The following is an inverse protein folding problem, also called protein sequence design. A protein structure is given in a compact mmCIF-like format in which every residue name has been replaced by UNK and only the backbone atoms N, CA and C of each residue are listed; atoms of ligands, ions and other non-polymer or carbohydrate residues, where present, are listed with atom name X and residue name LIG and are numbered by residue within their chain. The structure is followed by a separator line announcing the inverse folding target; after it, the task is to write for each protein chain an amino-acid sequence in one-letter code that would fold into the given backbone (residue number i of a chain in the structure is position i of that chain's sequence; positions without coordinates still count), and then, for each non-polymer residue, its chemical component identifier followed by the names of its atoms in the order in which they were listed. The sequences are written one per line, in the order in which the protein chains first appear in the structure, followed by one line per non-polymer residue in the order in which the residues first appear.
data_IF_552611888789
#
_entry.id   IF_552611888789
#
_cell.length_a   1.000
_cell.length_b   1.000
_cell.length_c   1.000
_cell.angle_alpha   90.00
_cell.angle_beta   90.00
_cell.angle_gamma   90.00
#
_symmetry.space_group_name_H-M   'P 1'
#
loop_
_entity.id
_entity.type
_entity.pdbx_description
1 polymer ?
#
# COMPACT_ATOMS: atom_id res chain seq x y z
N UNK A 1 -15.17 21.33 7.46
CA UNK A 1 -16.11 20.43 7.10
C UNK A 1 -15.99 18.98 7.04
N UNK A 2 -16.94 18.59 7.36
CA UNK A 2 -17.35 17.38 7.33
C UNK A 2 -17.44 16.23 6.36
N UNK A 3 -16.02 15.54 5.89
CA UNK A 3 -16.23 14.84 4.68
C UNK A 3 -17.36 14.14 4.50
N UNK A 4 -18.58 14.08 3.90
CA UNK A 4 -19.37 12.97 4.04
C UNK A 4 -19.04 12.03 2.80
N UNK A 5 -18.92 11.32 3.08
CA UNK A 5 -18.40 9.76 2.32
C UNK A 5 -19.52 9.85 1.56
N UNK A 6 -19.06 9.91 0.50
CA UNK A 6 -20.75 9.15 -0.89
C UNK A 6 -20.35 7.71 -0.98
N UNK A 7 -21.38 7.15 -0.91
CA UNK A 7 -21.72 5.65 -0.88
C UNK A 7 -21.05 5.66 -2.67
N UNK A 8 -20.78 6.38 -3.73
CA UNK A 8 -19.81 5.74 -4.68
C UNK A 8 -18.29 5.91 -4.43
N UNK A 9 -17.98 6.68 -3.60
CA UNK A 9 -16.48 6.35 -3.05
C UNK A 9 -16.30 4.79 -1.83
N UNK A 10 -17.40 5.31 -0.95
CA UNK A 10 -17.31 4.18 -0.43
C UNK A 10 -17.26 2.55 -1.36
N UNK A 11 -18.28 2.31 -1.99
CA UNK A 11 -18.07 1.21 -2.93
C UNK A 11 -16.74 1.37 -3.68
N UNK A 12 -15.80 2.46 -4.13
CA UNK A 12 -14.94 2.35 -4.82
C UNK A 12 -13.57 2.05 -3.44
N UNK A 13 -13.94 2.48 -2.61
CA UNK A 13 -12.46 1.91 -1.24
C UNK A 13 -13.26 0.92 -1.24
N UNK A 14 -13.63 0.08 -1.35
CA UNK A 14 -14.21 -1.83 -0.92
C UNK A 14 -13.71 -2.10 -2.12
N UNK A 15 -14.08 -1.75 -3.38
CA UNK A 15 -13.58 -2.51 -4.65
C UNK A 15 -12.04 -2.20 -4.56
N UNK A 16 -11.21 -1.40 -4.62
CA UNK A 16 -9.53 -1.09 -3.93
C UNK A 16 -9.19 -2.02 -2.83
N UNK A 17 -9.62 -2.12 -2.08
CA UNK A 17 -9.56 -2.76 -0.73
C UNK A 17 -9.53 -4.54 -1.36
N UNK A 18 -10.64 -4.65 -2.39
CA UNK A 18 -10.34 -6.37 -2.41
C UNK A 18 -9.42 -6.52 -3.37
N UNK A 19 -9.11 -5.52 -4.43
CA UNK A 19 -8.09 -5.73 -5.38
C UNK A 19 -6.59 -5.78 -4.85
N UNK A 20 -6.77 -4.86 -3.66
CA UNK A 20 -5.80 -4.81 -3.06
C UNK A 20 -5.17 -6.18 -2.60
N UNK A 21 -5.67 -6.81 -1.83
CA UNK A 21 -6.00 -7.72 -1.03
C UNK A 21 -5.48 -9.17 -2.21
N UNK A 22 -6.45 -8.93 -2.97
CA UNK A 22 -5.86 -10.12 -4.37
C UNK A 22 -4.69 -10.03 -4.91
N UNK A 23 -4.34 -8.80 -4.61
CA UNK A 23 -2.92 -8.41 -5.78
C UNK A 23 -2.04 -8.78 -4.81
N UNK A 24 -2.11 -8.55 -3.25
CA UNK A 24 -1.47 -9.24 -2.51
C UNK A 24 -1.10 -10.65 -1.98
N UNK A 25 -2.05 -11.31 -2.29
CA UNK A 25 -1.85 -12.72 -2.63
C UNK A 25 -1.67 -13.36 -3.84
N UNK A 26 -1.33 -12.64 -4.71
CA UNK A 26 -1.09 -13.10 -6.52
C UNK A 26 -1.41 -11.66 -6.79
N UNK A 27 -0.31 -11.93 -8.03
CA UNK A 27 1.14 -13.04 -7.78
C UNK A 27 2.07 -13.79 -7.49
N UNK A 28 2.03 -14.62 -6.48
CA UNK A 28 3.48 -14.76 -6.09
C UNK A 28 4.92 -14.54 -6.65
N UNK A 29 4.93 -13.56 -7.58
CA UNK A 29 6.73 -13.22 -8.22
C UNK A 29 7.73 -13.27 -6.66
N UNK A 30 8.87 -14.90 -6.44
CA UNK A 30 9.73 -14.55 -5.87
C UNK A 30 10.97 -13.23 -6.14
N UNK A 31 11.17 -12.49 -4.53
CA UNK A 31 12.02 -11.29 -4.75
C UNK A 31 13.22 -12.46 -4.59
N UNK A 32 13.90 -13.63 -4.02
CA UNK A 32 14.87 -13.81 -4.40
C UNK A 32 15.20 -13.56 -2.66
N UNK A 33 14.62 -13.32 -2.12
CA UNK A 33 14.96 -12.14 -0.49
C UNK A 33 14.12 -13.30 0.34
N UNK A 34 13.48 -14.02 0.21
CA UNK A 34 12.72 -14.73 1.28
C UNK A 34 11.15 -14.14 0.76
N UNK A 35 10.91 -13.70 0.18
CA UNK A 35 9.24 -13.08 0.12
C UNK A 35 8.93 -13.04 -1.23
N UNK A 36 7.54 -12.66 -1.94
CA UNK A 36 6.76 -12.29 -2.70
C UNK A 36 7.06 -11.03 -3.19
N UNK A 37 6.91 -10.34 -4.16
CA UNK A 37 6.06 -8.88 -4.75
C UNK A 37 4.55 -8.55 -4.44
N UNK A 38 4.62 -7.39 -3.83
CA UNK A 38 3.15 -7.41 -3.24
C UNK A 38 2.83 -6.14 -4.25
N UNK A 39 1.92 -6.69 -4.88
CA UNK A 39 1.78 -5.69 -6.04
C UNK A 39 0.79 -4.84 -5.75
N UNK A 40 -0.44 -5.86 -4.59
CA UNK A 40 -1.41 -4.85 -3.68
C UNK A 40 -0.85 -3.49 -3.37
N UNK A 41 0.41 -3.46 -3.33
CA UNK A 41 0.56 -2.09 -2.78
C UNK A 41 0.46 -1.05 -3.53
N UNK A 42 0.71 -1.05 -4.94
CA UNK A 42 0.44 -0.33 -5.62
C UNK A 42 -0.70 0.14 -5.93
N UNK A 43 -2.12 -0.78 -5.18
CA UNK A 43 -3.48 -0.01 -5.32
C UNK A 43 -3.94 0.93 -3.99
N UNK A 44 -2.66 1.13 -2.84
CA UNK A 44 -2.47 2.03 -2.18
C UNK A 44 -2.51 3.24 -2.52
N UNK A 45 -1.41 3.21 -3.21
CA UNK A 45 -1.03 4.39 -3.96
C UNK A 45 -1.71 4.98 -5.07
N UNK A 46 -2.60 4.25 -5.46
CA UNK A 46 -3.59 4.86 -6.39
C UNK A 46 -5.08 4.87 -5.68
N UNK A 47 -5.17 4.71 -4.26
CA UNK A 47 -6.45 4.88 -3.93
C UNK A 47 -5.82 6.09 -3.35
N UNK A 48 -4.65 6.36 -2.94
CA UNK A 48 -4.14 7.41 -1.86
C UNK A 48 -4.04 8.89 -2.93
N UNK A 49 -3.71 8.59 -4.06
CA UNK A 49 -3.64 9.36 -5.10
C UNK A 49 -5.02 9.75 -5.59
N UNK A 50 -6.36 9.44 -5.92
CA UNK A 50 -7.37 9.48 -6.69
C UNK A 50 -8.46 9.87 -5.38
N UNK A 51 -8.57 9.30 -4.26
CA UNK A 51 -9.30 9.56 -3.64
C UNK A 51 -9.02 9.92 -1.68
N UNK A 52 -7.74 10.57 -1.74
CA UNK A 52 -7.30 11.03 -0.52
C UNK A 52 -6.77 10.08 0.59
N UNK A 53 -5.96 10.63 1.72
CA UNK A 53 -5.52 10.08 2.71
C UNK A 53 -6.29 8.93 3.39
N UNK A 54 -7.58 8.93 3.58
CA UNK A 54 -8.38 7.65 4.42
C UNK A 54 -8.65 7.01 3.53
N UNK A 55 -8.77 7.10 2.06
CA UNK A 55 -9.13 6.02 1.07
C UNK A 55 -7.79 5.23 1.20
N UNK A 56 -6.36 5.55 0.86
CA UNK A 56 -5.50 4.75 1.05
C UNK A 56 -5.44 4.34 1.99
N UNK A 57 -5.28 4.86 3.56
CA UNK A 57 -4.94 4.58 4.58
C UNK A 57 -6.44 2.76 4.72
N UNK A 58 -7.55 2.90 4.63
CA UNK A 58 -8.55 2.00 4.45
C UNK A 58 -8.11 1.09 3.33
N UNK A 59 -7.75 1.12 2.19
CA UNK A 59 -7.32 0.36 1.42
C UNK A 59 -6.36 -0.46 2.00
N UNK A 60 -5.27 0.03 2.35
CA UNK A 60 -3.79 -0.45 2.50
C UNK A 60 -3.97 -1.17 4.19
N UNK A 61 -4.44 -0.66 4.94
CA UNK A 61 -4.71 -1.32 6.52
C UNK A 61 -5.86 -2.61 6.15
N UNK A 62 -6.89 -2.53 4.87
CA UNK A 62 -7.63 -3.75 5.55
C UNK A 62 -7.52 -4.20 4.44
N UNK A 63 -6.88 -4.41 3.04
CA UNK A 63 -6.71 -5.37 1.97
C UNK A 63 -5.88 -5.86 2.06
N UNK A 64 -4.89 -5.53 2.72
CA UNK A 64 -3.35 -6.63 3.32
C UNK A 64 -3.42 -7.32 4.43
N UNK A 65 -4.41 -6.94 4.98
CA UNK A 65 -4.31 -7.56 6.54
C UNK A 65 -5.32 -9.00 6.34
N UNK A 66 -6.22 -8.58 5.22
CA UNK A 66 -7.21 -9.69 4.58
C UNK A 66 -6.26 -10.37 3.85
N UNK A 67 -5.07 -9.75 3.12
CA UNK A 67 -4.73 -10.97 2.50
C UNK A 67 -3.54 -11.91 3.35
N UNK A 68 -3.23 -11.58 4.51
CA UNK A 68 -2.38 -12.12 5.62
C UNK A 68 -3.22 -13.32 6.31
N UNK A 69 -4.49 -12.77 6.27
CA UNK A 69 -5.32 -13.76 7.14
C UNK A 69 -5.64 -14.96 6.23
N UNK A 70 -5.70 -14.70 4.87
CA UNK A 70 -6.48 -15.50 4.01
C UNK A 70 -5.02 -16.44 3.44
N UNK A 71 -3.46 -15.97 3.20
CA UNK A 71 -2.48 -16.63 3.10
C UNK A 71 -1.98 -17.26 4.72
N UNK A 72 -2.44 -17.96 5.57
CA UNK A 72 -1.63 -17.95 6.35
C UNK A 72 -0.87 -17.53 7.45
N UNK A 73 -1.03 -16.00 6.66
CA UNK A 73 0.08 -15.11 7.77
C UNK A 73 -0.42 -14.70 8.89
N UNK A 74 -1.33 -14.92 9.79
CA UNK A 74 -1.86 -14.36 10.41
C UNK A 74 -1.83 -13.31 11.55
N UNK A 75 -0.18 -14.03 11.95
CA UNK A 75 0.34 -13.00 13.23
C UNK A 75 0.72 -11.62 12.50
N UNK A 76 1.35 -11.63 11.27
CA UNK A 76 1.00 -10.18 10.59
C UNK A 76 0.28 -9.27 10.57
N UNK A 77 -1.01 -9.88 10.52
CA UNK A 77 -2.26 -9.55 9.87
C UNK A 77 -2.50 -7.63 10.65
N UNK A 78 -2.22 -7.99 12.26
CA UNK A 78 -2.99 -6.51 13.16
C UNK A 78 -1.27 -5.91 12.71
N UNK A 79 0.27 -6.07 12.70
CA UNK A 79 0.93 -5.12 11.70
C UNK A 79 1.11 -4.58 10.74
N UNK A 80 0.40 -5.68 9.77
CA UNK A 80 0.17 -4.94 8.20
C UNK A 80 -0.63 -4.10 8.66
N UNK A 81 -1.80 -4.11 9.01
CA UNK A 81 -3.05 -3.21 8.91
C UNK A 81 -2.61 -1.89 9.61
N UNK A 82 -1.98 -1.49 10.38
CA UNK A 82 -1.24 -0.29 10.86
C UNK A 82 -0.36 -0.30 10.22
N UNK A 83 0.57 -0.79 9.68
CA UNK A 83 1.29 -0.14 8.68
C UNK A 83 1.22 -0.19 7.19
N UNK A 84 1.09 -0.57 6.76
CA UNK A 84 -0.15 -0.65 4.86
C UNK A 84 -1.04 0.64 5.18
N UNK A 85 -1.69 0.70 6.24
CA UNK A 85 -2.50 1.77 6.92
C UNK A 85 -1.60 3.36 7.01
N UNK A 86 -0.63 3.39 7.11
CA UNK A 86 0.44 4.59 7.43
C UNK A 86 0.36 4.94 6.31
N UNK A 87 0.98 4.24 5.52
CA UNK A 87 1.56 4.36 3.81
C UNK A 87 1.12 4.95 3.14
N UNK A 88 -0.78 4.47 3.25
CA UNK A 88 -1.71 4.79 2.44
C UNK A 88 -2.18 6.43 3.02
N UNK A 89 -2.20 6.51 4.61
CA UNK A 89 -2.46 7.90 4.67
C UNK A 89 -0.94 8.79 4.17
N UNK A 90 -0.26 8.55 4.61
CA UNK A 90 1.46 9.22 4.31
C UNK A 90 1.16 9.58 2.65
N UNK A 91 1.23 8.90 2.13
CA UNK A 91 0.92 8.93 0.47
C UNK A 91 -0.14 9.71 0.08
N UNK A 92 -0.95 9.66 0.76
CA UNK A 92 -2.71 10.90 -0.22
C UNK A 92 -2.23 11.75 0.62
N UNK A 93 -1.70 11.94 2.22
CA UNK A 93 -1.23 13.06 2.21
C UNK A 93 -0.37 14.20 1.49
N UNK A 94 0.51 13.24 1.33
CA UNK A 94 1.51 14.32 0.25
C UNK A 94 1.38 14.41 -1.55
N UNK A 95 0.47 13.20 -2.02
CA UNK A 95 -0.39 13.68 -2.97
C UNK A 95 -1.66 13.97 -3.48
N UNK A 96 -2.16 13.97 -2.83
CA UNK A 96 -3.72 14.10 -2.64
C UNK A 96 -4.13 15.37 -3.60
N UNK A 97 -4.83 15.24 -4.55
CA UNK A 97 -4.74 16.82 -5.15
C UNK A 97 -3.53 17.64 -6.06
N UNK A 98 -2.31 17.59 -5.68
CA UNK A 98 -1.05 17.63 -6.55
C UNK A 98 -0.12 16.41 -6.79
N UNK A 99 -0.80 16.38 -7.84
CA UNK A 99 0.13 14.78 -8.76
C UNK A 99 1.77 15.82 -9.51
N UNK A 100 2.19 16.05 -8.86
CA UNK A 100 3.76 16.18 -9.51
C UNK A 100 4.77 15.40 -8.63
N UNK A 101 6.08 14.76 -10.04
CA UNK A 101 6.97 14.07 -10.10
C UNK A 101 7.53 14.13 -8.15
N UNK A 102 7.69 15.11 -7.76
CA UNK A 102 8.85 15.35 -6.96
C UNK A 102 8.00 14.90 -5.29
N UNK A 103 6.22 15.16 -5.80
CA UNK A 103 5.87 14.36 -4.64
C UNK A 103 5.34 13.39 -4.62
N UNK A 104 5.53 12.32 -5.52
CA UNK A 104 5.66 11.39 -5.81
C UNK A 104 7.04 10.65 -5.06
N UNK A 105 8.29 11.23 -5.23
CA UNK A 105 9.03 10.73 -4.83
C UNK A 105 9.16 10.84 -3.78
N UNK A 106 8.88 11.96 -3.08
CA UNK A 106 8.51 12.24 -1.55
C UNK A 106 7.81 11.14 -0.56
N UNK A 107 6.28 10.78 -1.28
CA UNK A 107 5.73 10.11 -0.88
C UNK A 107 6.41 8.57 -0.49
N UNK A 108 6.72 8.49 -2.12
CA UNK A 108 7.80 7.10 -2.28
C UNK A 108 8.87 6.52 -1.29
N UNK A 109 9.27 7.33 -1.06
CA UNK A 109 10.64 7.47 0.22
C UNK A 109 10.17 7.85 1.96
N UNK A 110 8.67 8.43 1.88
CA UNK A 110 8.33 8.05 3.19
C UNK A 110 7.52 6.73 3.33
N UNK A 111 6.78 6.28 2.49
CA UNK A 111 6.59 4.83 2.64
C UNK A 111 7.68 3.81 2.44
N UNK A 112 9.15 4.32 1.98
CA UNK A 112 10.28 2.86 2.11
C UNK A 112 10.24 3.35 3.60
N UNK A 113 10.34 4.26 4.53
CA UNK A 113 11.09 4.62 5.82
C UNK A 113 9.76 3.67 6.47
N UNK A 114 8.57 4.17 6.34
CA UNK A 114 7.41 3.35 7.59
C UNK A 114 7.40 1.80 7.03
N UNK A 115 7.41 1.12 5.69
CA UNK A 115 7.47 -0.30 5.44
C UNK A 115 8.41 -1.05 6.19
N UNK A 116 9.75 -0.73 6.21
CA UNK A 116 11.02 -0.81 6.49
C UNK A 116 11.37 -1.20 7.85
N UNK A 117 11.09 0.24 8.31
CA UNK A 117 10.98 0.34 10.16
C UNK A 117 9.52 -0.67 10.59
N UNK A 118 8.35 -0.19 9.88
CA UNK A 118 7.23 -0.81 10.57
C UNK A 118 7.22 -2.05 10.80
N UNK A 119 7.97 -2.85 9.64
CA UNK A 119 8.42 -4.28 9.65
C UNK A 119 9.22 -4.88 10.80
N UNK A 120 10.52 -4.03 10.61
CA UNK A 120 11.66 -4.20 11.71
C UNK A 120 11.06 -4.47 13.39
N UNK A 121 10.38 -3.64 13.48
CA UNK A 121 9.98 -3.23 14.80
C UNK A 121 8.87 -4.42 14.97
N UNK A 122 8.02 -4.66 13.81
CA UNK A 122 7.18 -6.31 13.78
C UNK A 122 7.68 -7.18 14.41
N UNK A 123 9.01 -7.57 13.58
CA UNK A 123 9.68 -8.86 13.75
C UNK A 123 10.14 -8.90 14.82
N UNK A 124 10.93 -7.94 15.04
CA UNK A 124 11.83 -8.31 16.31
C UNK A 124 11.45 -8.87 17.23
N UNK A 125 10.21 -8.57 17.92
CA UNK A 125 9.29 -9.24 19.02
C UNK A 125 9.41 -10.98 18.64
N UNK A 126 8.62 -11.01 17.35
CA UNK A 126 8.22 -12.48 16.94
C UNK A 126 9.10 -13.43 16.56
N UNK A 127 10.42 -12.81 16.20
CA UNK A 127 11.69 -13.76 15.97
C UNK A 127 12.93 -13.74 15.81
N UNK A 128 13.20 -11.98 17.11
CA UNK A 128 14.40 -12.07 17.51
C UNK A 128 15.10 -11.30 16.70
N UNK A 129 16.30 -10.37 17.08
CA UNK A 129 16.93 -9.46 16.07
C UNK A 129 17.56 -9.63 14.49
N UNK A 130 17.96 -10.82 14.79
CA UNK A 130 19.18 -11.43 13.71
C UNK A 130 18.18 -11.82 12.61
N UNK A 131 16.66 -12.22 12.60
CA UNK A 131 15.79 -12.49 11.97
C UNK A 131 15.07 -10.69 11.30
N UNK A 132 14.99 -10.31 11.94
CA UNK A 132 14.68 -8.73 11.50
C UNK A 132 15.33 -7.89 10.82
N UNK A 133 16.38 -8.35 11.10
CA UNK A 133 17.34 -6.80 9.76
C UNK A 133 17.27 -7.32 8.79
N UNK A 134 17.02 -8.78 8.14
CA UNK A 134 16.75 -8.83 7.00
C UNK A 134 15.66 -7.81 6.40
N UNK A 135 14.70 -7.58 7.15
CA UNK A 135 13.42 -6.79 6.66
C UNK A 135 14.16 -5.35 5.82
N UNK A 136 15.82 -4.81 6.27
CA UNK A 136 16.04 -3.89 5.25
C UNK A 136 16.44 -3.82 4.20
N UNK A 137 16.86 -5.18 4.19
CA UNK A 137 17.11 -5.87 2.27
C UNK A 137 16.07 -5.98 1.73
N UNK A 138 14.73 -7.21 2.17
CA UNK A 138 13.71 -7.47 1.85
C UNK A 138 12.35 -6.50 1.92
N UNK A 139 12.06 -5.36 1.87
CA UNK A 139 11.66 -4.08 2.44
C UNK A 139 11.73 -3.74 1.34
N UNK A 140 12.81 -2.68 0.88
CA UNK A 140 12.96 -2.25 -0.08
C UNK A 140 12.83 -2.42 -1.57
N UNK A 141 13.64 -4.02 -1.77
CA UNK A 141 13.27 -5.06 -3.34
C UNK A 141 11.79 -5.50 -3.40
N UNK A 142 10.93 -5.52 -2.36
CA UNK A 142 9.57 -5.69 -2.40
C UNK A 142 9.18 -4.12 -3.09
N UNK A 143 9.37 -3.26 -1.86
CA UNK A 143 8.83 -2.05 -2.25
C UNK A 143 9.07 -1.12 -3.55
N UNK A 144 10.13 -1.39 -3.85
CA UNK A 144 10.77 -1.21 -5.35
C UNK A 144 10.03 -1.21 -6.08
N UNK A 145 9.76 -2.67 -6.40
CA UNK A 145 8.33 -3.23 -7.29
C UNK A 145 7.33 -2.63 -7.84
N UNK A 146 6.92 -2.57 -6.54
CA UNK A 146 5.02 -2.16 -6.08
C UNK A 146 5.26 -0.42 -7.02
N UNK A 147 6.29 -0.06 -6.78
CA UNK A 147 6.47 1.41 -7.20
C UNK A 147 6.99 1.65 -8.23
N UNK A 148 7.18 0.75 -9.18
CA UNK A 148 7.13 0.60 -10.46
C UNK A 148 6.29 0.31 -11.27
N UNK A 149 5.48 -0.65 -10.91
CA UNK A 149 3.81 -1.13 -10.93
C UNK A 149 2.75 0.28 -10.94
N UNK A 150 3.03 1.19 -9.54
CA UNK A 150 2.29 2.42 -9.68
C UNK A 150 2.08 3.35 -10.25
N UNK A 151 3.88 3.90 -10.76
CA UNK A 151 4.41 4.50 -11.91
C UNK A 151 4.06 4.22 -13.34
N UNK A 152 3.73 2.93 -13.58
CA UNK A 152 2.77 2.19 -14.81
C UNK A 152 1.21 2.84 -14.58
N UNK A 153 0.75 2.45 -13.80
CA UNK A 153 -0.78 2.41 -13.03
C UNK A 153 -1.08 3.67 -12.76
N UNK A 154 -0.67 4.75 -12.47
CA UNK A 154 -1.01 5.69 -12.00
C UNK A 154 -1.33 6.93 -13.96
N UNK A 155 -0.65 6.73 -14.26
CA UNK A 155 -0.63 7.74 -15.45
C UNK A 155 -1.86 7.21 -15.87
N UNK A 156 -2.02 6.01 -16.32
CA UNK A 156 -3.08 5.57 -17.02
C UNK A 156 -4.31 5.75 -16.64
N UNK A 157 -4.76 5.26 -15.03
CA UNK A 157 -6.40 6.05 -14.36
C UNK A 157 -6.15 7.16 -14.26
N UNK A 158 -5.16 8.19 -14.74
CA UNK A 158 -4.94 9.68 -14.79
C UNK A 158 -5.94 9.87 -15.94
N UNK A 159 -5.41 9.56 -17.12
CA UNK A 159 -5.74 9.87 -18.34
C UNK A 159 -7.45 9.33 -18.16
N UNK A 160 -8.52 8.54 -17.95
CA UNK A 160 -9.59 8.27 -18.03
C UNK A 160 -10.11 8.48 -16.06
N UNK A 161 -9.59 9.37 -15.23
CA UNK A 161 -10.44 9.04 -14.14
C UNK A 161 -11.25 9.99 -14.59
N UNK A 162 -11.35 11.13 -15.18
CA UNK A 162 -12.70 11.89 -15.72
C UNK A 162 -13.92 10.91 -16.20
N UNK A 163 -13.30 10.01 -17.12
CA UNK A 163 -14.38 8.80 -17.36
C UNK A 163 -15.28 8.39 -16.48
N UNK A 164 -14.76 7.99 -15.43
CA UNK A 164 -14.93 6.78 -14.44
C UNK A 164 -15.10 7.90 -13.36
N UNK A 165 -15.18 8.99 -13.35
CA UNK A 165 -15.79 9.94 -12.04
C UNK A 165 -14.99 9.86 -10.95
N UNK A 166 -13.74 9.59 -11.33
CA UNK A 166 -12.83 9.64 -9.83
C UNK A 166 -12.50 11.04 -9.26
N UNK A 167 -12.82 12.18 -10.36
CA UNK A 167 -12.37 13.48 -10.12
C UNK A 167 -13.26 14.12 -10.60
#
# INVERSE_FOLDING_TARGET
MKQVLSLKKFVRIAMLTALAAVLTMFPQIPTGTGGYVHFGDSIIYLAAVFMGPWAGAAVGAIGHSIADLMSGYAIFAFPTFVIKGCIGYTVGKIVSGKLQPKRMIMAALAALGIVTFGYFLAEWPMYGIAAAVVVFISSPVQWLMSIVASAFFIPIVQKISHQIGLK
#
